data_IF_442545204388
#
_entry.id   IF_442545204388
#
_cell.length_a   1.000
_cell.length_b   1.000
_cell.length_c   1.000
_cell.angle_alpha   90.00
_cell.angle_beta   90.00
_cell.angle_gamma   90.00
#
_symmetry.space_group_name_H-M   'P 1'
#
loop_
_entity.id
_entity.type
_entity.pdbx_description
1 polymer ?
#
# COMPACT_ATOMS: atom_id res chain seq x y z
N UNK A 1 -12.45 -15.77 10.72
CA UNK A 1 -12.01 -15.09 9.42
C UNK A 1 -10.20 -15.59 9.58
N UNK A 2 -9.34 -16.08 8.58
CA UNK A 2 -7.83 -16.60 9.00
C UNK A 2 -7.54 -15.31 8.10
N UNK A 3 -6.15 -14.34 9.09
CA UNK A 3 -6.22 -12.92 8.41
C UNK A 3 -5.29 -12.86 7.21
N UNK A 4 -4.58 -14.75 7.24
CA UNK A 4 -3.85 -14.47 6.34
C UNK A 4 -4.42 -14.74 4.82
N UNK A 5 -5.19 -15.78 5.12
CA UNK A 5 -5.92 -15.84 3.65
C UNK A 5 -6.49 -14.31 3.61
N UNK A 6 -6.86 -13.59 4.46
CA UNK A 6 -7.69 -12.16 3.82
C UNK A 6 -6.64 -11.45 3.42
N UNK A 7 -5.31 -11.74 4.19
CA UNK A 7 -4.19 -10.32 2.97
C UNK A 7 -4.17 -11.38 1.64
N UNK A 8 -3.77 -12.66 1.28
CA UNK A 8 -3.86 -13.20 0.09
C UNK A 8 -5.13 -13.08 -0.89
N UNK A 9 -5.72 -12.45 -0.35
CA UNK A 9 -7.26 -12.74 -1.33
C UNK A 9 -7.35 -11.45 -1.44
N UNK A 10 -7.37 -10.63 -0.48
CA UNK A 10 -7.40 -8.94 -1.37
C UNK A 10 -6.29 -8.71 -2.25
N UNK A 11 -4.99 -9.00 -1.54
CA UNK A 11 -4.50 -9.03 -3.12
C UNK A 11 -4.48 -9.48 -4.12
N UNK A 12 -4.59 -10.78 -4.42
CA UNK A 12 -5.45 -11.44 -5.78
C UNK A 12 -6.64 -10.71 -6.19
N UNK A 13 -6.82 -10.02 -5.11
CA UNK A 13 -8.74 -9.53 -5.83
C UNK A 13 -8.20 -8.03 -6.49
N UNK A 14 -7.23 -7.38 -5.54
CA UNK A 14 -7.19 -5.67 -6.49
C UNK A 14 -6.17 -5.81 -7.57
N UNK A 15 -4.99 -7.08 -7.26
CA UNK A 15 -4.52 -7.42 -8.72
C UNK A 15 -5.55 -7.14 -9.92
N UNK A 16 -6.26 -7.99 -9.70
CA UNK A 16 -7.40 -8.63 -11.00
C UNK A 16 -8.12 -7.53 -11.14
N UNK A 17 -8.52 -6.73 -10.48
CA UNK A 17 -9.28 -5.96 -10.58
C UNK A 17 -8.49 -4.50 -11.24
N UNK A 18 -7.27 -3.85 -10.84
CA UNK A 18 -6.30 -2.93 -11.55
C UNK A 18 -5.70 -3.84 -12.67
N UNK A 19 -5.75 -5.38 -13.27
CA UNK A 19 -5.61 -6.12 -14.07
C UNK A 19 -4.18 -5.92 -14.51
N UNK A 20 -3.69 -6.19 -13.32
CA UNK A 20 -1.94 -6.62 -13.30
C UNK A 20 -1.47 -7.86 -12.81
N UNK A 21 -0.06 -8.86 -12.87
CA UNK A 21 -0.12 -9.53 -12.19
C UNK A 21 -0.23 -9.84 -10.93
N UNK A 22 -0.38 -10.89 -9.69
CA UNK A 22 -0.71 -10.53 -8.80
C UNK A 22 0.78 -11.05 -8.50
N UNK A 23 1.66 -9.92 -7.47
CA UNK A 23 2.43 -9.84 -7.10
C UNK A 23 3.09 -11.13 -6.00
N UNK A 24 4.24 -11.04 -5.41
CA UNK A 24 4.97 -12.32 -4.41
C UNK A 24 4.03 -11.64 -3.53
N UNK A 25 3.68 -12.49 -2.73
CA UNK A 25 2.93 -12.35 -1.02
C UNK A 25 4.24 -13.30 -0.18
N UNK A 26 4.65 -12.51 0.73
CA UNK A 26 4.93 -13.07 1.90
C UNK A 26 5.00 -12.61 2.92
N UNK A 27 5.92 -13.27 3.90
CA UNK A 27 5.16 -13.62 5.45
C UNK A 27 6.47 -12.90 6.41
N UNK A 28 6.81 -11.94 7.16
CA UNK A 28 8.24 -12.00 8.05
C UNK A 28 7.68 -12.06 9.29
N UNK A 29 8.64 -12.25 10.26
CA UNK A 29 8.52 -12.25 11.18
C UNK A 29 9.18 -10.99 12.21
N UNK A 30 8.91 -10.13 12.80
CA UNK A 30 9.27 -8.95 13.11
C UNK A 30 10.42 -8.72 14.06
N UNK A 31 10.81 -10.13 14.67
CA UNK A 31 12.37 -10.58 15.30
C UNK A 31 13.08 -10.46 14.03
N UNK A 32 13.08 -10.46 12.38
CA UNK A 32 13.62 -10.54 11.70
C UNK A 32 14.07 -9.33 11.31
N UNK A 33 13.42 -7.75 11.45
CA UNK A 33 13.43 -6.49 11.17
C UNK A 33 13.81 -6.10 12.51
N UNK A 34 14.10 -4.68 12.09
CA UNK A 34 14.96 -3.68 13.16
C UNK A 34 13.94 -2.60 13.63
N UNK A 35 12.21 -2.57 12.48
CA UNK A 35 11.06 -2.05 12.97
C UNK A 35 10.33 -2.42 12.34
N UNK A 36 9.48 -2.47 13.85
CA UNK A 36 8.14 -3.66 14.33
C UNK A 36 7.35 -2.80 14.08
N UNK A 37 6.46 -1.57 13.66
CA UNK A 37 5.93 -0.82 13.16
C UNK A 37 5.07 -0.75 12.15
N UNK A 38 6.40 -1.67 10.83
CA UNK A 38 6.06 -1.93 9.60
C UNK A 38 4.50 -3.15 9.53
N UNK A 39 3.52 -2.66 9.36
CA UNK A 39 2.67 -3.19 9.22
C UNK A 39 2.55 -4.46 8.00
N UNK A 40 2.60 -3.96 6.62
CA UNK A 40 2.83 -4.39 5.52
C UNK A 40 3.82 -3.62 4.50
N UNK A 41 4.59 -3.95 3.17
CA UNK A 41 5.19 -2.92 2.72
C UNK A 41 5.08 -3.74 1.34
N UNK A 42 5.35 -2.87 -0.06
CA UNK A 42 5.76 -2.99 -1.09
C UNK A 42 6.97 -3.14 -1.66
N UNK A 43 7.82 -4.10 -1.74
CA UNK A 43 8.92 -4.06 -2.42
C UNK A 43 9.12 -3.98 -3.70
N UNK A 44 9.44 -3.08 -4.55
CA UNK A 44 9.59 -2.82 -5.60
C UNK A 44 10.53 -3.50 -6.86
N UNK A 45 11.66 -3.99 -6.18
CA UNK A 45 12.81 -4.68 -6.83
C UNK A 45 12.69 -5.72 -6.70
N UNK A 46 11.52 -6.19 -5.84
CA UNK A 46 10.91 -8.03 -6.41
C UNK A 46 9.81 -8.30 -6.60
N UNK A 47 9.11 -6.89 -6.40
CA UNK A 47 7.75 -7.56 -7.25
C UNK A 47 6.98 -7.87 -6.20
N UNK A 48 7.06 -7.83 -4.59
CA UNK A 48 6.59 -8.20 -3.48
C UNK A 48 5.81 -7.99 -2.43
N UNK A 49 5.01 -8.35 -2.19
CA UNK A 49 4.26 -7.68 -1.18
C UNK A 49 4.17 -8.75 0.31
N UNK A 50 5.00 -7.77 1.12
CA UNK A 50 5.57 -8.22 2.47
C UNK A 50 4.66 -8.16 4.07
N UNK A 51 4.27 -8.93 4.75
CA UNK A 51 3.46 -8.12 5.77
C UNK A 51 4.03 -8.76 6.57
N UNK A 52 3.80 -8.22 7.90
CA UNK A 52 4.56 -8.69 9.33
C UNK A 52 3.30 -9.77 10.14
N UNK A 53 3.74 -10.46 10.10
CA UNK A 53 3.14 -12.26 10.31
C UNK A 53 2.15 -11.86 12.09
N UNK A 54 3.14 -11.65 12.80
CA UNK A 54 2.45 -11.08 14.62
C UNK A 54 1.57 -9.98 13.99
N UNK A 55 1.55 -9.09 13.38
CA UNK A 55 0.84 -8.02 13.08
C UNK A 55 -0.86 -8.50 12.41
N UNK A 56 -0.49 -9.03 11.56
CA UNK A 56 -1.67 -9.96 10.66
C UNK A 56 -1.92 -10.96 11.77
N UNK A 57 -1.22 -11.60 12.62
CA UNK A 57 -2.20 -12.68 13.44
C UNK A 57 -3.18 -11.71 14.29
N UNK A 58 -2.96 -10.61 15.19
CA UNK A 58 -3.59 -9.95 15.62
C UNK A 58 -4.80 -8.85 15.39
N UNK A 59 -4.78 -8.77 14.27
CA UNK A 59 -5.13 -7.22 13.77
C UNK A 59 -6.66 -8.00 13.69
N UNK A 60 -7.73 -6.84 13.25
CA UNK A 60 -9.00 -6.79 12.66
C UNK A 60 -8.90 -6.83 11.55
N UNK A 61 -9.72 -8.14 10.66
CA UNK A 61 -9.69 -8.38 9.32
C UNK A 61 -9.75 -7.35 8.22
N UNK A 62 -10.22 -6.42 8.99
CA UNK A 62 -10.47 -5.14 7.74
C UNK A 62 -9.41 -4.02 7.71
N UNK A 63 -8.47 -4.55 8.75
CA UNK A 63 -7.08 -3.27 8.65
C UNK A 63 -6.12 -4.25 7.54
N UNK A 64 -6.22 -5.41 7.91
CA UNK A 64 -5.61 -6.41 6.88
C UNK A 64 -6.27 -6.13 5.67
N UNK A 65 -7.51 -5.98 5.41
CA UNK A 65 -7.79 -5.90 3.86
C UNK A 65 -6.90 -4.09 3.29
N UNK A 66 -7.44 -3.22 4.19
CA UNK A 66 -6.74 -1.71 4.23
C UNK A 66 -5.47 -1.88 3.71
N UNK A 67 -4.84 -2.80 4.08
CA UNK A 67 -2.65 -3.08 3.99
C UNK A 67 -2.62 -3.87 3.08
N UNK A 68 -3.69 -4.32 2.46
CA UNK A 68 -3.57 -5.52 1.37
C UNK A 68 -3.73 -4.52 0.23
N UNK A 69 -5.09 -3.37 -0.15
CA UNK A 69 -5.75 -3.00 -1.20
C UNK A 69 -4.10 -1.54 -1.01
N UNK A 70 -3.68 -1.24 -0.20
CA UNK A 70 -2.99 0.32 -0.37
C UNK A 70 -1.50 -0.38 -0.89
N UNK A 71 -1.05 -1.95 -0.46
CA UNK A 71 0.35 -2.20 -1.13
C UNK A 71 0.06 -2.83 -2.75
N UNK A 72 -1.21 -3.40 -2.75
CA UNK A 72 -1.30 -3.54 -4.20
C UNK A 72 -1.24 -2.84 -5.33
N UNK A 73 -2.24 -1.22 -4.75
CA UNK A 73 -2.42 -0.36 -5.49
C UNK A 73 -0.29 0.13 -5.85
N UNK A 74 0.45 0.16 -4.47
CA UNK A 74 2.11 0.27 -4.95
C UNK A 74 2.30 -1.10 -5.40
N UNK A 75 2.08 -1.95 -5.99
CA UNK A 75 2.38 -3.38 -6.66
C UNK A 75 1.79 -2.67 -8.69
N UNK A 76 0.89 -2.04 -8.35
CA UNK A 76 -0.04 -1.51 -9.42
C UNK A 76 0.91 0.03 -10.34
N UNK A 77 0.88 0.81 -9.02
CA UNK A 77 2.07 1.97 -9.71
C UNK A 77 3.61 0.74 -10.13
N UNK A 78 4.01 0.00 -9.89
CA UNK A 78 5.26 -0.82 -10.07
C UNK A 78 5.21 -0.90 -11.56
N UNK A 79 4.01 -1.80 -11.43
CA UNK A 79 3.81 -1.85 -13.09
C UNK A 79 3.57 -1.12 -13.86
N UNK A 80 3.18 -0.23 -13.60
CA UNK A 80 2.49 0.93 -14.61
C UNK A 80 4.17 1.18 -14.96
N UNK A 81 5.56 1.64 -14.10
CA UNK A 81 6.33 1.84 -14.18
C UNK A 81 6.75 1.37 -15.22
N UNK A 82 7.21 -0.02 -14.87
CA UNK A 82 8.15 -0.76 -15.22
C UNK A 82 7.96 -1.09 -16.97
N UNK A 83 6.76 -1.09 -17.16
CA UNK A 83 6.27 -1.42 -18.18
C UNK A 83 5.76 0.01 -19.56
N UNK A 84 6.05 0.79 -18.31
CA UNK A 84 5.74 2.12 -19.29
C UNK A 84 4.26 2.28 -19.63
N UNK A 85 3.15 1.82 -18.93
CA UNK A 85 1.99 1.76 -19.61
C UNK A 85 0.74 2.31 -18.44
N UNK A 86 -0.64 2.30 -18.94
CA UNK A 86 -1.76 2.21 -17.80
C UNK A 86 -2.43 3.53 -17.45
N UNK A 87 -0.73 4.62 -17.29
CA UNK A 87 -1.07 6.11 -16.82
C UNK A 87 -0.54 6.78 -17.37
N UNK A 88 -0.64 8.07 -17.89
CA UNK A 88 -0.18 9.05 -18.37
C UNK A 88 1.70 9.17 -18.33
N UNK A 89 2.18 9.91 -19.26
CA UNK A 89 3.94 9.73 -19.02
C UNK A 89 4.27 10.81 -17.80
N UNK A 90 3.38 11.53 -17.72
CA UNK A 90 3.63 12.73 -16.41
C UNK A 90 3.23 11.88 -15.42
N UNK A 91 2.57 11.06 -14.92
CA UNK A 91 2.08 10.30 -13.90
C UNK A 91 3.17 9.17 -13.52
N UNK A 92 3.78 8.97 -14.80
CA UNK A 92 4.95 7.71 -14.43
C UNK A 92 6.20 7.88 -14.15
N UNK A 93 6.42 9.70 -14.67
CA UNK A 93 8.09 10.06 -14.71
C UNK A 93 7.78 10.71 -13.08
N UNK A 94 6.70 10.65 -12.96
CA UNK A 94 6.17 11.51 -11.19
C UNK A 94 6.79 10.30 -10.27
N UNK A 95 5.91 9.54 -10.62
CA UNK A 95 6.17 7.84 -9.66
C UNK A 95 7.43 7.34 -9.32
N UNK A 96 8.06 7.57 -10.95
CA UNK A 96 9.32 6.65 -10.83
C UNK A 96 10.13 7.49 -10.23
N UNK A 97 10.49 8.77 -10.44
CA UNK A 97 11.24 9.84 -9.43
C UNK A 97 10.90 9.35 -7.73
N UNK A 98 9.32 9.24 -6.90
CA UNK A 98 9.05 9.52 -5.89
C UNK A 98 9.43 8.28 -5.54
N UNK A 99 9.61 6.63 -6.05
CA UNK A 99 10.18 5.41 -5.93
C UNK A 99 11.81 5.75 -5.79
N UNK A 100 12.16 6.30 -6.95
CA UNK A 100 13.86 6.43 -6.87
C UNK A 100 14.23 7.11 -5.55
N UNK A 101 13.06 7.88 -5.02
CA UNK A 101 14.03 9.00 -4.31
C UNK A 101 12.86 8.87 -2.65
N UNK A 102 12.57 7.58 -2.78
CA UNK A 102 11.30 7.36 -1.88
C UNK A 102 11.72 8.12 -0.43
N UNK A 103 10.99 9.30 0.20
CA UNK A 103 10.82 10.08 1.36
C UNK A 103 10.16 8.52 2.88
N UNK A 104 10.76 7.99 3.35
CA UNK A 104 10.05 6.99 4.83
C UNK A 104 9.65 7.25 5.40
N UNK A 105 8.59 7.37 5.82
CA UNK A 105 8.09 7.06 6.94
C UNK A 105 8.66 7.44 8.66
N UNK A 106 8.66 8.28 9.68
CA UNK A 106 9.38 8.60 10.44
C UNK A 106 9.78 7.31 11.55
N UNK A 107 8.18 6.46 11.39
CA UNK A 107 8.21 5.47 12.76
C UNK A 107 7.44 6.06 13.96
N UNK A 108 7.07 7.27 14.21
CA UNK A 108 6.18 7.38 14.49
C UNK A 108 4.58 7.53 14.93
N UNK A 109 4.40 6.96 13.79
CA UNK A 109 2.82 7.22 13.27
C UNK A 109 1.84 7.97 13.39
N UNK A 110 2.65 9.73 12.82
CA UNK A 110 1.60 10.60 13.21
C UNK A 110 1.86 11.67 12.00
N UNK A 111 0.09 12.04 11.79
CA UNK A 111 0.45 12.64 10.06
C UNK A 111 1.68 14.15 10.07
N UNK A 112 2.14 14.72 11.76
CA UNK A 112 2.81 15.70 11.70
C UNK A 112 4.52 15.45 11.42
N UNK A 113 4.88 14.35 11.93
CA UNK A 113 5.96 13.56 11.16
C UNK A 113 6.14 13.05 10.53
N UNK A 114 5.01 12.75 10.08
CA UNK A 114 4.89 11.86 8.53
C UNK A 114 4.43 12.40 7.35
N UNK A 115 4.14 14.14 7.24
CA UNK A 115 4.01 15.15 6.56
C UNK A 115 4.62 15.19 5.08
N UNK A 116 5.77 14.96 5.07
CA UNK A 116 6.59 14.31 3.51
C UNK A 116 6.38 13.41 2.91
N UNK A 117 6.66 11.85 3.79
CA UNK A 117 6.15 10.63 3.23
C UNK A 117 4.71 10.63 3.10
N UNK A 118 4.01 11.27 3.47
CA UNK A 118 2.89 10.98 2.94
C UNK A 118 1.82 12.31 1.42
N UNK A 119 2.96 13.42 1.68
CA UNK A 119 2.44 14.28 0.54
C UNK A 119 3.41 13.62 -0.88
N UNK A 120 3.89 12.59 -0.76
CA UNK A 120 4.28 12.28 -2.27
C UNK A 120 2.78 11.86 -2.72
N UNK A 121 3.22 11.89 -4.03
CA UNK A 121 1.96 11.94 -5.10
C UNK A 121 1.96 9.86 -5.21
N UNK A 122 2.62 8.86 -5.25
CA UNK A 122 2.69 7.68 -5.05
C UNK A 122 1.85 6.83 -3.58
N UNK A 123 1.78 7.77 -2.46
CA UNK A 123 1.07 7.79 -1.55
C UNK A 123 -0.64 8.03 -1.53
N UNK A 124 -0.30 9.39 -2.00
CA UNK A 124 -2.00 9.93 -2.10
C UNK A 124 -2.67 9.11 -2.99
N UNK A 125 -2.03 8.91 -4.36
CA UNK A 125 -3.31 7.51 -4.97
C UNK A 125 -3.19 6.87 -4.07
N UNK A 126 -2.17 5.71 -3.59
CA UNK A 126 -2.57 4.56 -2.93
C UNK A 126 -3.33 4.96 -1.72
N UNK A 127 -3.67 5.75 -0.99
CA UNK A 127 -4.33 6.12 -0.16
C UNK A 127 -6.03 6.44 -0.50
N UNK A 128 -5.81 7.22 -1.51
CA UNK A 128 -7.16 7.59 -2.44
C UNK A 128 -8.17 6.28 -2.78
N UNK A 129 -7.01 5.53 -3.59
CA UNK A 129 -7.92 4.34 -4.00
C UNK A 129 -8.30 3.52 -3.04
N UNK A 130 -7.47 2.76 -1.94
CA UNK A 130 -7.53 2.13 -1.19
C UNK A 130 -9.07 2.40 -0.40
N UNK A 131 -8.72 4.12 0.14
CA UNK A 131 -10.15 4.60 0.94
C UNK A 131 -11.41 4.48 -0.10
N UNK A 132 -11.23 4.43 -1.12
CA UNK A 132 -12.54 4.25 -2.31
C UNK A 132 -12.85 2.69 -2.79
N UNK A 133 -11.95 2.09 -2.50
CA UNK A 133 -12.15 0.69 -2.60
C UNK A 133 -13.01 0.18 -1.43
N UNK A 134 -12.19 0.47 -0.09
CA UNK A 134 -12.89 0.18 0.87
C UNK A 134 -14.66 0.50 1.09
N UNK A 135 -14.74 1.64 0.73
CA UNK A 135 -15.95 1.84 1.03
C UNK A 135 -16.62 1.40 0.39
N UNK A 136 -16.79 1.44 -1.53
CA UNK A 136 -16.91 0.70 -2.65
C UNK A 136 -17.65 -0.79 -2.08
N UNK A 137 -16.65 -1.33 -1.33
CA UNK A 137 -16.99 -2.90 -1.40
C UNK A 137 -17.27 -3.66 0.52
N UNK A 138 -16.95 -2.44 1.04
CA UNK A 138 -17.56 -2.65 2.50
C UNK A 138 -18.65 -1.23 3.57
N UNK A 139 -18.68 -0.64 2.77
CA UNK A 139 -19.14 0.76 3.57
C UNK A 139 -18.65 1.40 4.30
N UNK A 140 -17.54 1.12 4.72
CA UNK A 140 -16.65 1.70 5.64
C UNK A 140 -15.85 2.62 5.23
N UNK A 141 -15.73 4.17 6.14
CA UNK A 141 -14.63 4.97 5.90
C UNK A 141 -13.16 4.93 6.73
N UNK A 142 -12.19 4.91 5.64
CA UNK A 142 -11.04 4.81 6.15
C UNK A 142 -10.53 5.96 6.50
N UNK A 143 -9.99 6.53 7.89
CA UNK A 143 -9.59 7.77 8.39
C UNK A 143 -8.28 8.50 7.42
N UNK A 144 -8.62 9.45 6.74
CA UNK A 144 -8.18 10.09 5.86
C UNK A 144 -6.77 11.21 6.47
N UNK A 145 -5.83 11.31 6.35
CA UNK A 145 -5.12 12.21 6.77
C UNK A 145 -5.37 14.07 6.43
N UNK A 146 -5.43 14.44 7.40
CA UNK A 146 -6.39 15.98 7.03
C UNK A 146 -5.86 16.53 6.17
N UNK A 147 -4.32 16.73 5.97
CA UNK A 147 -3.74 17.76 4.61
C UNK A 147 -3.69 17.12 2.98
N UNK A 148 -4.08 15.47 3.05
CA UNK A 148 -4.22 15.28 2.03
C UNK A 148 -6.04 14.68 1.52
N UNK A 149 -6.72 15.13 2.63
CA UNK A 149 -8.06 15.39 2.07
C UNK A 149 -8.77 15.69 1.17
N UNK A 150 -8.24 16.76 0.88
CA UNK A 150 -8.93 17.74 -0.35
C UNK A 150 -8.11 17.40 -1.79
N UNK A 151 -7.09 16.66 -1.78
CA UNK A 151 -6.53 15.31 -2.76
C UNK A 151 -6.84 14.61 -3.28
N UNK A 152 -8.26 13.69 -2.26
CA UNK A 152 -8.72 12.57 -2.53
C UNK A 152 -9.96 12.74 -2.83
#
# INVERSE_FOLDING_TARGET
MNNHEVAINGVKIIAKILNIPVPHISFFDPSEVSNNEITGMYLFESDEIIFNEEWIAKSQWIEVIVTAFHETRHAYQGYCIRTRTLESKDTLDKWEYETLNYIRPTGKNNEVDDHDYLNQSIEIDAIGFTHHKIYEFFGVKTLLPKFIKDSI
#
